data_IF_781804501615
#
_entry.id   IF_781804501615
#
_cell.length_a   1.000
_cell.length_b   1.000
_cell.length_c   1.000
_cell.angle_alpha   90.00
_cell.angle_beta   90.00
_cell.angle_gamma   90.00
#
_symmetry.space_group_name_H-M   'P 1'
#
loop_
_entity.id
_entity.type
_entity.pdbx_description
1 polymer ?
#
# COMPACT_ATOMS: atom_id res chain seq x y z
N UNK A 1 2.90 -7.54 24.84
CA UNK A 1 3.62 -8.82 24.49
C UNK A 1 5.19 -9.02 24.74
N UNK A 2 5.92 -8.01 25.53
CA UNK A 2 7.66 -7.96 25.78
C UNK A 2 8.21 -7.20 24.66
N UNK A 3 9.16 -7.59 24.41
CA UNK A 3 9.92 -7.00 23.26
C UNK A 3 9.81 -7.50 22.46
N UNK A 4 9.47 -6.63 21.20
CA UNK A 4 9.34 -6.84 19.57
C UNK A 4 10.68 -7.71 19.15
N UNK A 5 10.47 -8.37 18.43
CA UNK A 5 11.57 -9.32 18.15
C UNK A 5 11.83 -9.21 16.72
N UNK A 6 10.08 -9.39 16.00
CA UNK A 6 10.37 -9.20 14.39
C UNK A 6 8.89 -9.07 14.17
N UNK A 7 8.48 -8.57 13.28
CA UNK A 7 7.13 -8.11 12.39
C UNK A 7 7.20 -8.75 11.11
N UNK A 8 6.02 -9.62 10.62
CA UNK A 8 5.40 -9.86 9.57
C UNK A 8 4.64 -8.91 8.92
N UNK A 9 4.06 -8.27 7.77
CA UNK A 9 3.42 -7.07 7.33
C UNK A 9 3.32 -7.79 5.79
N UNK A 10 2.09 -7.42 5.33
CA UNK A 10 1.76 -7.56 3.95
C UNK A 10 0.86 -6.43 3.52
N UNK A 11 1.04 -5.44 2.80
CA UNK A 11 0.37 -4.46 1.96
C UNK A 11 -0.42 -5.01 0.82
N UNK A 12 -1.71 -5.41 1.03
CA UNK A 12 -2.77 -5.83 -0.37
C UNK A 12 -3.35 -4.79 -0.83
N UNK A 13 -2.48 -4.40 -1.98
CA UNK A 13 -2.78 -3.48 -2.98
C UNK A 13 -4.51 -3.70 -3.42
N UNK A 14 -4.03 -4.72 -4.14
CA UNK A 14 -5.84 -4.99 -4.72
C UNK A 14 -5.61 -5.49 -6.26
N UNK A 15 -5.67 -6.21 -6.89
CA UNK A 15 -5.55 -6.60 -8.44
C UNK A 15 -5.98 -5.08 -9.18
N UNK A 16 -7.54 -5.09 -8.88
CA UNK A 16 -8.06 -3.85 -9.56
C UNK A 16 -7.18 -2.00 -8.87
N UNK A 17 -6.99 -2.18 -8.12
CA UNK A 17 -6.13 -0.84 -8.00
C UNK A 17 -4.95 -0.83 -8.01
N UNK A 18 -4.18 -1.58 -8.47
CA UNK A 18 -2.93 -2.36 -9.21
C UNK A 18 -2.69 -1.75 -10.79
N UNK A 19 -4.20 -2.01 -11.09
CA UNK A 19 -4.67 -1.70 -12.58
C UNK A 19 -5.12 -0.16 -12.85
N UNK A 20 -5.55 0.09 -11.91
CA UNK A 20 -5.96 1.40 -11.82
C UNK A 20 -5.24 2.27 -11.71
N UNK A 21 -4.66 2.57 -10.35
CA UNK A 21 -3.19 3.32 -10.15
C UNK A 21 -1.72 3.06 -10.88
N UNK A 22 -1.44 1.84 -10.55
CA UNK A 22 -0.07 1.56 -11.37
C UNK A 22 0.30 1.01 -12.64
N UNK A 23 -0.95 1.13 -13.33
CA UNK A 23 -0.84 0.63 -14.98
C UNK A 23 -1.37 1.95 -15.92
N UNK A 24 -3.03 2.13 -15.54
CA UNK A 24 -3.51 3.46 -15.91
C UNK A 24 -3.19 4.69 -15.38
N UNK A 25 -3.01 4.57 -14.05
CA UNK A 25 -2.80 5.68 -13.32
C UNK A 25 -1.92 6.84 -13.41
N UNK A 26 -2.05 7.75 -12.66
CA UNK A 26 -0.42 8.70 -12.63
C UNK A 26 0.25 8.13 -12.06
N UNK A 27 0.08 6.91 -11.52
CA UNK A 27 1.76 6.37 -10.59
C UNK A 27 1.91 5.40 -11.11
N UNK A 28 1.19 4.77 -12.52
CA UNK A 28 2.51 3.81 -13.38
C UNK A 28 3.73 3.70 -13.53
N UNK A 29 4.27 4.81 -13.46
CA UNK A 29 5.33 5.24 -14.44
C UNK A 29 6.20 6.27 -13.30
N UNK A 30 7.90 5.67 -13.12
CA UNK A 30 8.36 6.42 -12.78
C UNK A 30 9.31 7.79 -12.96
N UNK A 31 8.85 8.05 -14.01
CA UNK A 31 9.88 9.50 -15.00
C UNK A 31 8.53 10.16 -14.71
N UNK A 32 7.12 10.10 -14.51
CA UNK A 32 5.87 10.60 -14.27
C UNK A 32 5.93 11.22 -12.58
N UNK A 33 6.18 9.77 -12.03
CA UNK A 33 5.51 10.08 -10.37
C UNK A 33 7.05 9.13 -9.77
N UNK A 34 6.31 8.85 -8.52
CA UNK A 34 7.21 8.42 -7.58
C UNK A 34 7.32 6.83 -7.43
N UNK A 35 8.59 5.72 -7.52
CA UNK A 35 8.04 4.52 -6.97
C UNK A 35 6.96 3.94 -6.43
N UNK A 36 6.65 3.11 -7.20
CA UNK A 36 5.45 2.26 -6.54
C UNK A 36 5.60 1.79 -4.69
N UNK A 37 6.53 1.94 -4.16
CA UNK A 37 6.93 1.22 -2.87
C UNK A 37 7.24 2.63 -1.97
N UNK A 38 7.14 4.10 -2.57
CA UNK A 38 7.25 4.99 -2.02
C UNK A 38 5.40 5.44 -1.72
N UNK A 39 5.13 5.60 -2.44
CA UNK A 39 3.29 5.75 -2.53
C UNK A 39 3.21 4.87 -2.27
N UNK A 40 3.02 3.41 -1.99
CA UNK A 40 1.94 2.34 -1.42
C UNK A 40 2.53 1.84 0.33
N UNK A 41 3.87 2.30 0.44
CA UNK A 41 4.35 1.47 1.61
C UNK A 41 5.11 2.52 2.50
N UNK A 42 4.93 3.71 2.23
CA UNK A 42 5.93 4.90 3.19
C UNK A 42 5.05 5.06 4.62
N UNK A 43 3.95 4.52 4.42
CA UNK A 43 2.92 4.48 5.84
C UNK A 43 3.13 3.22 6.51
N UNK A 44 3.44 2.08 5.72
CA UNK A 44 3.93 1.39 6.50
C UNK A 44 5.35 1.22 7.71
N UNK A 45 6.23 1.70 6.55
CA UNK A 45 7.68 1.95 6.87
C UNK A 45 7.41 2.59 8.38
N UNK A 46 6.26 4.14 8.46
CA UNK A 46 6.10 4.97 8.99
C UNK A 46 5.62 4.02 10.63
N UNK A 47 4.31 3.25 10.19
CA UNK A 47 3.95 2.07 11.79
C UNK A 47 5.41 1.45 11.50
N UNK A 48 6.34 1.02 11.31
CA UNK A 48 7.48 0.43 11.57
C UNK A 48 8.27 1.07 12.71
N UNK A 49 8.55 2.60 12.45
CA UNK A 49 8.91 3.50 13.08
C UNK A 49 8.59 3.79 14.08
N UNK A 50 7.25 3.93 13.99
CA UNK A 50 6.50 4.41 15.06
C UNK A 50 6.09 3.39 16.05
N UNK A 51 5.65 2.11 15.90
CA UNK A 51 5.84 0.70 16.71
C UNK A 51 7.01 0.40 17.36
N UNK A 52 8.42 0.85 16.31
CA UNK A 52 9.47 0.88 17.54
C UNK A 52 9.87 1.76 18.62
N UNK A 53 8.90 2.61 18.38
CA UNK A 53 9.86 4.15 19.69
C UNK A 53 10.43 4.42 18.54
N UNK A 54 10.53 4.42 17.76
CA UNK A 54 11.45 5.87 16.71
C UNK A 54 12.78 5.27 16.30
N UNK A 55 13.11 3.68 16.65
CA UNK A 55 14.41 2.82 16.21
C UNK A 55 14.36 3.10 14.75
N UNK A 56 16.44 3.51 14.93
CA UNK A 56 16.62 3.95 12.89
C UNK A 56 16.33 2.34 12.29
N UNK A 57 16.05 2.53 11.04
CA UNK A 57 16.51 1.29 10.09
C UNK A 57 17.74 1.44 9.78
N UNK A 58 18.56 0.07 10.16
CA UNK A 58 20.11 0.01 9.81
C UNK A 58 20.36 -1.16 8.51
N UNK A 59 19.39 -1.32 8.28
CA UNK A 59 19.74 -2.38 7.11
C UNK A 59 18.30 -2.73 5.71
N UNK A 60 18.41 -2.84 4.82
CA UNK A 60 17.35 -2.61 3.78
C UNK A 60 17.78 -3.35 2.58
N UNK A 61 17.02 -4.77 2.45
CA UNK A 61 17.11 -5.69 1.13
C UNK A 61 16.11 -5.83 0.52
N UNK A 62 15.69 -5.76 -1.04
CA UNK A 62 14.40 -5.41 -1.33
C UNK A 62 14.40 -6.23 -2.98
N UNK A 63 13.47 -7.27 -3.11
CA UNK A 63 13.20 -7.34 -4.71
C UNK A 63 11.67 -7.33 -5.02
N UNK A 64 11.60 -7.26 -6.17
CA UNK A 64 10.52 -6.95 -7.07
C UNK A 64 10.40 -6.83 -8.57
N UNK A 65 9.55 -7.02 -9.17
CA UNK A 65 8.87 -6.64 -10.62
C UNK A 65 7.75 -6.53 -11.09
N UNK A 66 7.88 -6.11 -12.37
CA UNK A 66 6.02 -6.31 -13.02
C UNK A 66 6.14 -7.57 -13.84
N UNK A 67 6.10 -8.62 -13.29
CA UNK A 67 5.96 -10.10 -13.49
C UNK A 67 4.61 -9.72 -14.60
N UNK A 68 3.68 -9.65 -14.56
CA UNK A 68 2.00 -9.57 -14.88
C UNK A 68 1.61 -8.31 -16.27
N UNK A 69 1.68 -6.89 -15.50
CA UNK A 69 1.68 -5.82 -16.28
C UNK A 69 2.47 -5.48 -17.28
N UNK A 70 2.57 -5.83 -18.58
CA UNK A 70 3.59 -5.72 -19.58
C UNK A 70 3.18 -6.39 -20.60
N UNK A 71 3.88 -6.05 -21.94
CA UNK A 71 3.65 -6.17 -23.19
C UNK A 71 3.73 -7.94 -23.40
N UNK A 72 4.51 -8.91 -23.25
CA UNK A 72 4.61 -9.91 -23.03
C UNK A 72 3.86 -11.01 -22.33
N UNK A 73 2.73 -10.28 -22.13
CA UNK A 73 1.75 -10.93 -21.11
C UNK A 73 0.13 -10.28 -21.92
N UNK A 74 0.47 -9.82 -23.33
CA UNK A 74 -0.41 -9.47 -23.44
C UNK A 74 -1.22 -10.28 -24.47
N UNK A 75 -2.30 -10.96 -24.15
CA UNK A 75 -3.51 -11.69 -24.97
C UNK A 75 -3.51 -11.57 -26.23
N UNK A 76 -3.04 -12.50 -27.17
CA UNK A 76 -3.16 -12.23 -28.66
C UNK A 76 -4.62 -11.76 -28.99
N UNK A 77 -4.38 -10.96 -30.18
CA UNK A 77 -5.79 -10.26 -30.44
C UNK A 77 -6.31 -9.34 -29.63
N UNK A 78 -5.65 -9.14 -28.16
CA UNK A 78 -6.06 -8.14 -27.51
C UNK A 78 -5.62 -6.64 -28.19
N UNK A 79 -6.81 -5.73 -28.24
CA UNK A 79 -6.05 -4.39 -28.81
C UNK A 79 -6.06 -3.60 -27.64
N UNK A 80 -5.44 -2.53 -28.18
CA UNK A 80 -4.08 -1.38 -26.87
C UNK A 80 -5.56 -0.89 -25.56
N UNK A 81 -6.49 -1.11 -26.14
CA UNK A 81 -7.93 -0.65 -25.11
C UNK A 81 -9.16 -1.62 -25.03
N UNK A 82 -9.87 -1.55 -23.87
CA UNK A 82 -10.12 -2.54 -23.33
C UNK A 82 -11.67 -2.72 -24.19
N UNK A 83 -11.84 -1.30 -24.30
CA UNK A 83 -13.77 -1.14 -25.21
C UNK A 83 -13.48 -2.04 -26.62
N UNK A 84 -12.16 -1.87 -26.86
CA UNK A 84 -12.05 -2.78 -28.50
C UNK A 84 -11.94 -3.98 -28.06
N UNK A 85 -11.44 -4.74 -26.90
CA UNK A 85 -11.56 -5.79 -26.37
C UNK A 85 -12.21 -6.76 -27.43
N UNK A 86 -12.27 -8.17 -28.14
CA UNK A 86 -12.97 -9.22 -28.92
C UNK A 86 -13.28 -9.92 -26.88
N UNK A 87 -15.10 -10.10 -27.35
CA UNK A 87 -15.93 -10.66 -25.85
C UNK A 87 -15.35 -11.65 -25.61
N UNK A 88 -14.47 -12.71 -26.22
CA UNK A 88 -13.92 -13.74 -26.22
C UNK A 88 -12.66 -13.77 -24.96
N UNK A 89 -11.29 -12.75 -25.32
CA UNK A 89 -10.63 -12.40 -24.33
C UNK A 89 -10.98 -11.92 -23.06
N UNK A 90 -11.88 -10.39 -23.32
CA UNK A 90 -12.58 -9.69 -22.62
C UNK A 90 -12.69 -10.51 -21.12
N UNK A 91 -13.90 -11.38 -21.47
CA UNK A 91 -14.99 -12.10 -20.64
C UNK A 91 -14.09 -12.65 -19.76
N UNK A 92 -12.59 -13.03 -20.36
CA UNK A 92 -11.88 -13.97 -18.94
C UNK A 92 -10.43 -12.95 -18.67
N UNK A 93 -10.91 -11.73 -19.30
CA UNK A 93 -9.82 -10.59 -18.21
C UNK A 93 -9.80 -10.53 -16.89
N UNK A 94 -9.56 -10.58 -15.83
CA UNK A 94 -9.97 -9.97 -15.03
C UNK A 94 -9.40 -8.10 -14.64
N UNK A 95 -8.41 -7.57 -15.61
CA UNK A 95 -8.51 -6.51 -15.66
C UNK A 95 -8.86 -5.64 -16.68
N UNK A 96 -10.33 -6.24 -17.02
CA UNK A 96 -10.88 -5.29 -17.93
C UNK A 96 -11.69 -3.84 -17.33
N UNK A 97 -10.95 -2.98 -18.38
CA UNK A 97 -11.83 -1.57 -17.80
C UNK A 97 -13.06 -1.48 -17.60
N UNK A 98 -14.19 -1.95 -18.26
CA UNK A 98 -15.10 -2.30 -18.70
C UNK A 98 -15.77 -3.09 -17.71
N UNK A 99 -15.29 -3.96 -16.93
CA UNK A 99 -15.63 -4.84 -15.96
C UNK A 99 -15.23 -3.94 -14.81
N UNK A 100 -14.39 -3.39 -14.57
CA UNK A 100 -14.37 -2.13 -13.49
C UNK A 100 -15.00 -1.17 -13.48
N UNK A 101 -14.83 -0.82 -14.41
CA UNK A 101 -16.06 1.10 -13.99
C UNK A 101 -16.93 0.98 -14.81
N UNK A 102 -17.64 0.15 -16.01
CA UNK A 102 -18.77 -0.01 -15.98
C UNK A 102 -19.97 -0.62 -15.20
N UNK A 103 -19.31 -2.16 -14.94
CA UNK A 103 -20.01 -2.92 -14.00
C UNK A 103 -19.81 -2.73 -12.72
N UNK A 104 -18.88 -2.57 -12.49
CA UNK A 104 -18.70 -2.44 -10.85
C UNK A 104 -18.67 -0.96 -10.67
N UNK A 105 -19.95 -0.18 -10.53
CA UNK A 105 -19.42 1.55 -10.35
C UNK A 105 -19.65 1.59 -8.81
N UNK A 106 -19.09 0.75 -8.10
CA UNK A 106 -18.43 0.78 -6.71
C UNK A 106 -16.99 2.05 -6.87
N UNK A 107 -16.36 1.07 -8.18
CA UNK A 107 -14.80 2.26 -8.67
C UNK A 107 -15.05 2.65 -8.94
N UNK A 108 -15.62 3.71 -9.20
CA UNK A 108 -16.10 5.23 -9.76
C UNK A 108 -15.94 6.53 -8.50
N UNK A 109 -15.60 5.82 -7.82
CA UNK A 109 -15.57 6.81 -6.31
C UNK A 109 -13.80 7.88 -6.72
N UNK A 110 -13.16 7.62 -7.07
CA UNK A 110 -12.25 8.61 -7.82
C UNK A 110 -12.68 9.59 -8.51
N UNK A 111 -13.93 9.51 -9.33
CA UNK A 111 -14.63 10.15 -10.40
C UNK A 111 -15.30 11.73 -9.95
N UNK A 112 -15.19 12.39 -10.40
CA UNK A 112 -16.43 13.41 -10.14
C UNK A 112 -17.30 12.83 -10.71
N UNK A 113 -17.48 13.21 -12.27
CA UNK A 113 -18.57 12.68 -12.88
C UNK A 113 -18.80 10.98 -13.13
N UNK A 114 -19.36 10.80 -12.38
CA UNK A 114 -19.94 9.14 -11.92
C UNK A 114 -20.78 8.31 -13.10
N UNK A 115 -21.72 9.12 -13.89
CA UNK A 115 -22.89 9.24 -15.03
C UNK A 115 -21.76 7.75 -16.21
N UNK A 116 -22.62 7.08 -16.86
CA UNK A 116 -22.02 5.60 -17.58
C UNK A 116 -21.54 6.26 -18.79
N UNK A 117 -21.98 7.26 -19.09
CA UNK A 117 -21.92 8.37 -20.16
C UNK A 117 -19.89 9.00 -20.01
N UNK A 118 -19.82 9.64 -18.93
CA UNK A 118 -18.85 10.03 -18.82
C UNK A 118 -17.91 9.19 -18.89
N UNK A 119 -17.81 8.31 -17.77
CA UNK A 119 -17.21 6.41 -17.82
C UNK A 119 -17.04 5.94 -19.11
N UNK A 120 -17.92 5.71 -20.31
CA UNK A 120 -17.59 5.56 -21.19
C UNK A 120 -16.73 6.33 -21.98
N UNK A 121 -16.68 7.58 -21.87
CA UNK A 121 -15.86 8.66 -22.65
C UNK A 121 -14.59 8.43 -22.03
N UNK A 122 -14.57 8.53 -20.86
CA UNK A 122 -13.43 8.48 -20.35
C UNK A 122 -12.38 6.72 -20.25
N UNK A 123 -12.84 5.81 -21.16
CA UNK A 123 -12.45 4.67 -21.47
C UNK A 123 -12.36 4.26 -22.74
N UNK A 124 -12.87 5.38 -23.79
CA UNK A 124 -12.51 5.49 -24.78
C UNK A 124 -11.47 6.44 -25.14
N UNK A 125 -11.23 7.52 -24.34
CA UNK A 125 -9.96 8.48 -24.91
C UNK A 125 -9.04 8.69 -23.76
N UNK A 126 -9.77 8.65 -22.47
CA UNK A 126 -8.84 8.68 -21.44
C UNK A 126 -7.76 7.58 -21.19
N UNK A 127 -6.98 7.53 -20.19
CA UNK A 127 -5.89 6.47 -19.83
C UNK A 127 -6.63 5.45 -18.99
N UNK A 128 -7.39 5.21 -18.35
CA UNK A 128 -8.19 4.23 -17.49
C UNK A 128 -8.77 3.77 -18.60
N UNK A 129 -8.99 3.54 -20.24
CA UNK A 129 -9.87 2.54 -20.88
C UNK A 129 -8.35 1.96 -20.92
N UNK A 130 -6.93 1.96 -21.37
CA UNK A 130 -6.05 1.84 -21.83
C UNK A 130 -6.30 -0.27 -21.80
N UNK A 131 -5.51 -1.26 -22.57
CA UNK A 131 -4.83 -2.38 -22.01
C UNK A 131 -4.34 -2.12 -20.85
N UNK A 132 -4.27 -3.35 -19.76
CA UNK A 132 -2.87 -2.88 -18.63
C UNK A 132 -1.49 -3.59 -19.50
N UNK A 133 -1.30 -4.80 -20.15
CA UNK A 133 -0.65 -5.11 -21.13
C UNK A 133 -0.07 -4.54 -22.11
N UNK A 134 -0.94 -3.13 -22.51
CA UNK A 134 -0.24 -1.77 -23.78
C UNK A 134 -0.33 -0.70 -22.56
N UNK A 135 0.24 -0.56 -21.31
CA UNK A 135 0.42 0.50 -20.59
C UNK A 135 1.45 0.60 -20.62
N UNK A 136 2.31 1.79 -20.81
CA UNK A 136 3.88 2.56 -20.43
C UNK A 136 4.41 2.14 -19.22
N UNK A 137 3.46 1.51 -17.98
CA UNK A 137 4.06 1.37 -16.50
C UNK A 137 5.29 0.72 -16.66
N UNK A 138 5.68 1.16 -15.78
CA UNK A 138 7.11 0.53 -14.99
C UNK A 138 7.05 0.25 -13.10
N UNK A 139 6.20 0.46 -12.96
CA UNK A 139 5.52 0.00 -11.42
C UNK A 139 5.52 -1.52 -11.23
N UNK A 140 5.76 -1.75 -10.08
CA UNK A 140 6.35 -3.22 -10.12
C UNK A 140 4.56 -4.10 -9.55
N UNK A 141 4.59 -5.25 -9.79
CA UNK A 141 3.23 -5.67 -9.38
C UNK A 141 3.33 -6.51 -7.86
N UNK A 142 4.70 -6.80 -7.58
CA UNK A 142 4.89 -7.15 -6.03
C UNK A 142 6.54 -7.15 -5.60
N UNK A 143 6.48 -6.49 -4.47
CA UNK A 143 8.03 -6.50 -3.79
C UNK A 143 8.03 -6.79 -2.52
N UNK A 144 9.18 -7.32 -2.13
CA UNK A 144 9.24 -7.92 -0.85
C UNK A 144 10.40 -6.67 -0.17
N UNK A 145 10.39 -6.77 1.06
CA UNK A 145 11.30 -5.97 1.61
C UNK A 145 11.74 -6.26 2.90
N UNK A 146 13.63 -6.83 3.22
CA UNK A 146 13.31 -7.00 4.40
C UNK A 146 14.54 -5.93 5.25
N UNK A 147 14.05 -5.27 6.29
CA UNK A 147 14.32 -4.91 6.79
C UNK A 147 15.06 -4.85 8.21
N UNK A 148 15.94 -4.27 8.57
CA UNK A 148 16.81 -4.21 9.95
C UNK A 148 17.00 -3.21 10.95
N UNK A 149 16.38 -3.12 12.03
CA UNK A 149 16.20 -2.24 12.90
C UNK A 149 17.36 -2.21 13.98
N UNK A 150 17.65 -1.07 14.28
CA UNK A 150 18.44 -1.09 16.09
C UNK A 150 17.84 -2.18 17.14
N UNK A 151 18.61 -2.35 17.91
CA UNK A 151 18.47 -3.43 18.57
C UNK A 151 18.09 -4.76 17.96
N UNK A 152 18.41 -4.97 16.89
CA UNK A 152 18.03 -6.23 16.33
C UNK A 152 16.64 -6.89 15.82
N UNK A 153 16.12 -5.99 15.67
CA UNK A 153 14.76 -6.12 15.35
C UNK A 153 14.62 -6.26 13.93
N UNK A 154 13.58 -7.53 13.27
CA UNK A 154 13.44 -7.70 11.89
C UNK A 154 12.19 -7.10 11.34
N UNK A 155 11.57 -6.87 10.18
CA UNK A 155 10.65 -6.98 9.43
C UNK A 155 11.03 -7.65 8.08
N UNK A 156 9.85 -8.52 8.22
CA UNK A 156 9.48 -9.10 6.73
C UNK A 156 8.41 -8.08 6.31
N UNK A 157 8.39 -7.07 4.98
CA UNK A 157 7.23 -6.82 4.49
C UNK A 157 7.10 -7.13 3.07
N UNK A 158 6.22 -7.17 2.77
CA UNK A 158 5.55 -7.59 1.27
C UNK A 158 4.48 -6.43 0.86
N UNK A 159 4.49 -6.26 -0.44
CA UNK A 159 3.62 -5.32 -1.44
C UNK A 159 2.93 -6.15 -2.44
N UNK A 160 2.07 -6.42 -2.29
CA UNK A 160 1.29 -7.40 -3.49
C UNK A 160 0.14 -6.78 -3.95
N UNK A 161 -0.04 -6.89 -5.35
CA UNK A 161 -0.85 -6.35 -6.27
C UNK A 161 -2.02 -7.38 -6.35
N UNK A 162 -1.54 -8.74 -6.48
CA UNK A 162 -2.49 -10.09 -6.69
C UNK A 162 -3.40 -10.77 -5.55
N UNK A 163 -3.90 -9.06 -5.06
CA UNK A 163 -4.61 -9.64 -3.74
C UNK A 163 -6.29 -9.26 -4.30
N UNK A 164 -7.19 -10.19 -3.62
CA UNK A 164 -8.79 -9.82 -3.98
C UNK A 164 -9.21 -8.97 -3.36
N UNK A 165 -9.08 -8.61 -2.10
CA UNK A 165 -9.00 -7.31 -0.98
C UNK A 165 -7.73 -6.90 -1.23
N UNK A 166 -8.24 -5.13 -0.50
CA UNK A 166 -7.11 -4.33 -0.35
C UNK A 166 -6.89 -4.48 1.39
N UNK A 167 -6.12 -3.67 1.75
CA UNK A 167 -5.32 -3.86 3.44
C UNK A 167 -4.38 -4.39 3.55
N UNK A 168 -3.99 -4.08 5.22
CA UNK A 168 -3.02 -5.07 5.38
C UNK A 168 -2.76 -5.84 6.60
N UNK A 169 -2.25 -7.09 6.22
CA UNK A 169 -2.04 -7.72 7.22
C UNK A 169 -0.87 -8.45 7.90
N UNK A 170 -0.89 -7.90 9.91
CA UNK A 170 0.23 -7.66 10.42
C UNK A 170 0.57 -8.96 11.52
N UNK A 171 1.86 -9.53 11.60
CA UNK A 171 2.11 -10.16 12.78
C UNK A 171 3.43 -9.81 13.80
N UNK A 172 2.91 -9.41 14.80
CA UNK A 172 4.04 -8.61 15.45
C UNK A 172 4.51 -9.55 16.65
N UNK A 173 5.62 -10.11 16.50
CA UNK A 173 6.09 -11.11 17.27
C UNK A 173 7.54 -11.03 18.35
N UNK A 174 6.70 -10.98 19.73
CA UNK A 174 7.75 -10.68 20.81
C UNK A 174 7.89 -11.66 21.81
N UNK A 175 8.84 -11.37 23.16
CA UNK A 175 9.39 -12.35 23.60
C UNK A 175 8.62 -13.04 24.54
N UNK A 176 7.11 -12.57 24.57
CA UNK A 176 6.01 -13.33 25.95
C UNK A 176 5.09 -12.77 25.18
N UNK A 177 4.91 -12.92 24.23
CA UNK A 177 3.26 -13.17 22.98
C UNK A 177 3.16 -12.63 21.86
N UNK A 178 2.24 -12.51 20.87
CA UNK A 178 2.41 -12.51 19.59
C UNK A 178 0.72 -11.59 19.55
N UNK A 179 0.69 -10.11 18.43
CA UNK A 179 -0.21 -9.66 17.70
C UNK A 179 -0.60 -10.26 16.29
N UNK A 180 -1.70 -10.14 16.29
CA UNK A 180 -2.04 -10.94 14.76
C UNK A 180 -3.20 -10.04 14.27
N UNK A 181 -3.17 -8.77 13.15
CA UNK A 181 -3.99 -8.06 12.75
C UNK A 181 -4.24 -7.76 11.36
N UNK A 182 -5.80 -7.12 11.54
CA UNK A 182 -6.12 -7.27 9.46
C UNK A 182 -6.43 -6.03 9.08
N UNK A 183 -5.61 -4.67 10.22
CA UNK A 183 -5.98 -3.41 10.00
C UNK A 183 -7.01 -2.97 10.43
N UNK A 184 -8.40 -3.70 10.70
CA UNK A 184 -9.34 -3.02 11.84
C UNK A 184 -9.03 -3.86 13.46
N UNK A 185 -9.09 -5.30 13.07
CA UNK A 185 -8.96 -5.93 14.42
C UNK A 185 -7.31 -6.50 14.72
N UNK A 186 -7.51 -6.50 15.98
CA UNK A 186 -6.20 -6.89 16.55
C UNK A 186 -6.68 -8.63 17.56
N UNK A 187 -5.67 -9.43 17.24
CA UNK A 187 -5.49 -10.56 18.24
C UNK A 187 -4.47 -10.85 19.20
N UNK A 188 -4.35 -10.55 20.22
CA UNK A 188 -2.97 -10.28 21.41
C UNK A 188 -3.01 -11.74 22.37
N UNK A 189 -1.66 -12.73 21.25
CA UNK A 189 -1.46 -13.87 22.55
C UNK A 189 -0.45 -13.53 24.02
N UNK A 190 -0.88 -13.74 24.97
CA UNK A 190 0.07 -13.72 25.97
C UNK A 190 0.45 -14.82 26.33
N UNK A 191 1.78 -15.45 26.26
CA UNK A 191 2.50 -16.39 26.68
C UNK A 191 2.67 -17.08 28.18
N UNK A 192 2.54 -16.22 28.79
CA UNK A 192 2.62 -16.08 30.60
C UNK A 192 1.89 -16.46 30.99
N UNK A 193 0.26 -15.41 30.42
CA UNK A 193 -1.10 -16.02 31.27
C UNK A 193 -1.71 -17.12 30.45
N UNK A 194 -1.57 -17.45 29.07
CA UNK A 194 -2.11 -18.15 28.35
C UNK A 194 -3.34 -17.34 28.18
N UNK A 195 -3.75 -16.35 27.80
CA UNK A 195 -4.79 -15.68 27.78
C UNK A 195 -5.28 -14.73 25.71
N UNK A 196 -5.92 -14.98 25.78
CA UNK A 196 -6.34 -14.40 24.12
C UNK A 196 -7.01 -13.01 24.58
N UNK A 197 -6.50 -11.38 23.76
CA UNK A 197 -7.36 -10.27 23.97
C UNK A 197 -7.72 -9.95 22.52
N UNK A 198 -9.14 -9.45 22.32
CA UNK A 198 -9.84 -8.88 21.11
C UNK A 198 -9.66 -7.48 21.42
N UNK A 199 -9.39 -7.24 20.31
CA UNK A 199 -9.55 -5.36 19.99
C UNK A 199 -10.41 -5.05 18.60
N UNK A 200 -10.90 -4.49 18.72
CA UNK A 200 -11.69 -3.86 17.24
C UNK A 200 -11.74 -2.28 17.34
N UNK A 201 -10.93 -1.64 16.35
CA UNK A 201 -11.17 -0.47 16.32
C UNK A 201 -12.69 0.42 15.89
N UNK A 202 -13.32 -0.70 15.80
CA UNK A 202 -14.82 0.07 15.38
C UNK A 202 -15.66 0.23 16.45
N UNK A 203 -15.26 -0.88 17.93
CA UNK A 203 -15.89 -1.00 18.82
C UNK A 203 -15.44 -0.10 19.77
N UNK A 204 -14.08 0.62 20.02
CA UNK A 204 -13.01 1.32 20.30
C UNK A 204 -13.24 2.94 20.20
N UNK A 205 -13.24 3.12 18.66
CA UNK A 205 -13.17 4.14 18.12
C UNK A 205 -14.76 5.12 18.04
N UNK A 206 -15.26 5.96 18.68
CA UNK A 206 -16.84 6.55 18.27
C UNK A 206 -16.32 7.60 16.56
N UNK A 207 -15.24 6.56 15.94
CA UNK A 207 -15.13 7.00 14.86
C UNK A 207 -16.17 6.67 13.26
N UNK A 208 -16.62 7.59 13.24
CA UNK A 208 -18.21 7.52 12.15
C UNK A 208 -18.03 6.45 11.60
N UNK A 209 -18.51 5.37 10.91
CA UNK A 209 -18.41 4.25 9.52
C UNK A 209 -19.24 5.49 8.79
N UNK A 210 -17.77 4.83 7.71
CA UNK A 210 -17.67 5.02 6.56
C UNK A 210 -16.91 6.52 6.10
N UNK A 211 -15.78 6.37 6.76
CA UNK A 211 -14.43 7.19 5.93
C UNK A 211 -13.99 6.70 5.27
N UNK A 212 -13.69 6.35 4.11
CA UNK A 212 -12.43 5.80 2.85
C UNK A 212 -11.49 5.51 3.74
N UNK A 213 -10.97 6.07 4.24
CA UNK A 213 -9.58 6.36 5.07
C UNK A 213 -9.25 5.82 6.30
N UNK A 214 -10.48 5.13 6.78
CA UNK A 214 -10.10 4.45 8.21
C UNK A 214 -10.18 5.17 9.28
N UNK A 215 -10.98 6.15 9.39
CA UNK A 215 -10.78 7.45 10.20
C UNK A 215 -9.46 8.68 10.75
N UNK A 216 -8.34 8.24 10.00
CA UNK A 216 -7.22 8.48 10.05
C UNK A 216 -6.98 9.85 9.98
N UNK A 217 -7.70 10.62 9.63
CA UNK A 217 -7.71 11.61 8.52
C UNK A 217 -8.44 12.62 9.69
N UNK A 218 -9.45 12.22 10.45
CA UNK A 218 -9.85 13.41 11.40
C UNK A 218 -9.05 13.01 12.55
N UNK A 219 -8.22 12.25 12.71
CA UNK A 219 -7.32 12.27 14.13
C UNK A 219 -6.32 12.84 13.51
N UNK A 220 -5.86 12.88 12.19
CA UNK A 220 -4.76 14.04 11.76
C UNK A 220 -5.61 15.47 12.36
N UNK A 221 -6.37 15.51 11.72
CA UNK A 221 -6.85 16.95 11.50
C UNK A 221 -7.50 17.28 13.10
N UNK A 222 -7.37 16.38 14.06
CA UNK A 222 -8.12 17.09 15.67
C UNK A 222 -6.71 17.47 15.97
N UNK A 223 -5.66 16.37 16.07
CA UNK A 223 -3.94 16.61 16.87
C UNK A 223 -3.60 18.50 15.59
N UNK A 224 -3.58 18.33 14.37
CA UNK A 224 -3.26 19.81 13.77
C UNK A 224 -4.05 20.77 14.42
N UNK A 225 -5.33 20.71 14.56
CA UNK A 225 -6.27 22.00 15.19
C UNK A 225 -5.71 21.53 16.90
N UNK A 226 -5.65 20.89 17.81
CA UNK A 226 -4.67 20.80 19.11
C UNK A 226 -3.37 20.96 18.88
N UNK A 227 -2.30 21.55 17.97
CA UNK A 227 -1.20 21.67 18.10
C UNK A 227 -0.97 23.32 17.47
N UNK A 228 -2.31 23.67 17.06
CA UNK A 228 -2.55 25.32 16.27
C UNK A 228 -3.24 26.19 17.63
N UNK A 229 -4.37 25.17 18.57
CA UNK A 229 -4.41 26.26 19.84
C UNK A 229 -3.86 26.42 20.95
N UNK A 230 -3.17 24.77 21.06
CA UNK A 230 -2.63 24.84 22.38
C UNK A 230 -0.87 23.94 22.34
N UNK A 231 -0.52 23.74 21.24
CA UNK A 231 0.39 23.31 20.97
C UNK A 231 1.82 24.28 21.13
N UNK A 232 2.63 23.41 22.13
CA UNK A 232 4.49 24.68 21.85
C UNK A 232 4.63 24.50 20.15
N UNK A 233 5.08 25.32 19.61
CA UNK A 233 5.41 25.61 18.29
C UNK A 233 7.25 24.77 18.42
N UNK A 234 7.67 24.77 19.40
CA UNK A 234 8.96 23.98 19.75
C UNK A 234 8.97 22.89 19.44
N UNK A 235 7.64 22.52 19.45
CA UNK A 235 7.75 20.81 19.35
C UNK A 235 7.52 19.89 17.60
N UNK A 236 6.83 21.02 16.88
CA UNK A 236 6.65 20.88 15.54
C UNK A 236 7.95 20.35 14.35
N UNK A 237 9.32 20.85 15.04
CA UNK A 237 9.96 20.42 14.10
C UNK A 237 10.57 18.58 14.35
N UNK A 238 10.20 18.19 15.03
CA UNK A 238 10.06 16.52 15.21
C UNK A 238 9.51 15.50 14.63
N UNK A 239 8.06 15.96 13.94
CA UNK A 239 7.60 15.37 13.52
C UNK A 239 8.23 15.54 11.51
N UNK A 240 8.51 16.33 11.34
CA UNK A 240 9.37 16.23 10.31
C UNK A 240 10.03 15.49 10.00
N UNK A 241 11.28 16.09 10.59
CA UNK A 241 12.38 14.55 11.26
C UNK A 241 11.82 13.40 11.30
N UNK A 242 11.02 12.97 11.89
CA UNK A 242 10.37 11.57 12.26
C UNK A 242 9.94 11.24 10.99
N UNK A 243 8.59 11.72 9.98
CA UNK A 243 8.41 11.46 8.81
C UNK A 243 9.70 10.80 7.81
N UNK A 244 10.98 11.44 7.67
CA UNK A 244 11.78 11.26 6.53
C UNK A 244 12.15 9.91 6.68
N UNK A 245 12.54 9.26 7.87
CA UNK A 245 12.98 7.40 8.45
C UNK A 245 11.83 6.98 6.97
N UNK A 246 10.99 6.87 7.35
CA UNK A 246 9.77 5.91 6.53
C UNK A 246 10.18 6.14 5.04
N UNK A 247 10.79 7.53 4.16
CA UNK A 247 10.45 8.10 2.90
C UNK A 247 12.45 7.36 2.66
N UNK A 248 13.26 7.83 3.73
CA UNK A 248 14.84 6.98 3.35
C UNK A 248 14.47 5.60 3.17
N UNK A 249 13.79 4.98 4.15
CA UNK A 249 13.69 3.63 3.99
C UNK A 249 12.76 3.00 2.45
N UNK A 250 12.10 3.87 2.34
CA UNK A 250 11.16 3.48 0.69
C UNK A 250 12.11 3.78 -0.28
N UNK A 251 13.03 4.84 -0.53
CA UNK A 251 14.09 5.03 -1.29
C UNK A 251 15.30 3.99 -0.87
N UNK A 252 15.56 3.47 -0.35
CA UNK A 252 16.65 2.56 -0.04
C UNK A 252 15.99 0.90 -0.67
N UNK A 253 14.97 0.92 -0.70
CA UNK A 253 14.31 -0.52 -0.56
C UNK A 253 13.99 -0.56 -2.40
N UNK A 254 13.63 0.89 -3.16
CA UNK A 254 13.60 0.82 -4.36
C UNK A 254 15.54 0.91 -5.24
N UNK A 255 16.26 1.59 -4.50
CA UNK A 255 17.30 1.58 -4.78
C UNK A 255 17.89 -0.36 -4.96
N UNK A 256 17.51 -0.79 -3.82
CA UNK A 256 18.39 -2.15 -3.43
C UNK A 256 17.92 -3.37 -4.17
N UNK A 257 16.10 -2.67 -4.74
CA UNK A 257 15.27 -3.42 -5.64
C UNK A 257 16.38 -3.84 -7.39
N UNK A 258 16.52 -2.26 -7.85
CA UNK A 258 17.08 -1.88 -8.58
C UNK A 258 18.68 -2.30 -8.46
N UNK A 259 19.12 -2.43 -7.61
CA UNK A 259 20.49 -3.31 -7.61
C UNK A 259 20.78 -4.83 -7.08
N UNK A 260 19.24 -5.66 -7.83
CA UNK A 260 19.26 -6.71 -7.58
C UNK A 260 19.44 -7.39 -5.69
N UNK A 261 19.25 -6.20 -5.07
CA UNK A 261 18.16 -6.81 -3.69
C UNK A 261 19.94 -7.09 -2.62
N UNK A 262 21.03 -6.16 -3.08
CA UNK A 262 22.08 -5.46 -3.06
C UNK A 262 21.98 -4.73 -1.09
N UNK A 263 22.05 -5.09 -0.21
CA UNK A 263 21.90 -4.40 1.13
C UNK A 263 21.97 -3.17 1.10
N UNK A 264 21.20 -1.90 1.21
CA UNK A 264 21.33 -1.01 1.32
C UNK A 264 21.02 -0.19 2.99
N UNK A 265 21.43 0.92 3.06
CA UNK A 265 21.50 1.53 4.32
C UNK A 265 23.03 0.80 5.61
N UNK A 266 24.23 1.20 5.17
CA UNK A 266 24.54 1.35 6.94
C UNK A 266 25.34 2.81 6.77
N UNK A 267 24.11 3.77 6.97
CA UNK A 267 25.13 5.10 6.92
C UNK A 267 24.24 5.92 8.10
#
# INVERSE_FOLDING_TARGET
IGDVVSIQHLEQVGYMHAAHSFCRGNWGNTERATPMILQKCCHDFDQFVWWLGGRKCTGVSSFGETSLFNAAHRPEGAPARCLDCPAAIERKCPFSARKIYLERQDWRYPFVDKSDAAMEKMLREGPYGRCVYACDNDAVDHQVVNLRFEGGVTVAHQMESFTYAGGRKTRVFGTRGEIVGDGRTLTIHHFDTRTTELWDSALEAGLAQGSGHGGGDYGLMDELVRLLTEGDPATFPAIFEASLESHRIAFAAEASRRAQGALMLAK
#
